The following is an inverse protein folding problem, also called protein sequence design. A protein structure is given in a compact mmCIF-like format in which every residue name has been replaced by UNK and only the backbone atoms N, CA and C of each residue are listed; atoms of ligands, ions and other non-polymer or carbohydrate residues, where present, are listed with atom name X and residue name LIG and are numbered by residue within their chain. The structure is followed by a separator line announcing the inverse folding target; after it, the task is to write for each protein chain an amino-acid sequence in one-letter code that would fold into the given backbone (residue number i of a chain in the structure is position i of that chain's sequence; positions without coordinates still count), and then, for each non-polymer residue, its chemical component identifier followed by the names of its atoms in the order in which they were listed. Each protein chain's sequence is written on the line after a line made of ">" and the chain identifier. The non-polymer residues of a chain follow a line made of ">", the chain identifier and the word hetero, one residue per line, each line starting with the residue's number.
data_IF_482057045650
#
_entry.id   IF_482057045650
#
_cell.length_a   1.000
_cell.length_b   1.000
_cell.length_c   1.000
_cell.angle_alpha   90.00
_cell.angle_beta   90.00
_cell.angle_gamma   90.00
#
_symmetry.space_group_name_H-M   'P 1'
#
loop_
_entity.id
_entity.type
_entity.pdbx_description
1 polymer ?
#
# COMPACT_ATOMS: atom_id res chain seq x y z
N UNK A 1 -16.02 5.90 -33.78
CA UNK A 1 -16.07 5.06 -34.83
C UNK A 1 -16.69 3.51 -34.51
N UNK A 2 -17.64 2.96 -34.82
CA UNK A 2 -17.69 2.14 -34.41
C UNK A 2 -17.43 0.79 -35.75
N UNK A 3 -16.06 -0.13 -35.19
CA UNK A 3 -15.89 -1.12 -36.20
C UNK A 3 -16.85 -2.35 -35.92
N UNK A 4 -17.31 -2.12 -37.25
CA UNK A 4 -18.61 -3.59 -37.39
C UNK A 4 -17.61 -4.71 -37.50
N UNK A 5 -17.58 -5.60 -36.72
CA UNK A 5 -17.08 -7.19 -36.61
C UNK A 5 -17.39 -8.06 -37.86
N UNK A 6 -16.45 -8.13 -38.45
CA UNK A 6 -16.34 -8.79 -39.96
C UNK A 6 -16.99 -10.10 -39.56
N UNK A 7 -18.02 -10.80 -40.67
CA UNK A 7 -18.51 -12.28 -40.09
C UNK A 7 -17.25 -13.08 -40.31
N UNK A 8 -17.03 -13.83 -39.23
CA UNK A 8 -16.13 -14.94 -39.84
C UNK A 8 -16.46 -16.02 -41.06
N UNK A 9 -17.47 -16.05 -41.64
CA UNK A 9 -17.83 -16.79 -42.81
C UNK A 9 -17.78 -16.17 -44.01
N UNK A 10 -17.80 -14.97 -44.21
CA UNK A 10 -17.53 -14.15 -45.21
C UNK A 10 -15.18 -13.92 -45.39
N UNK A 11 -15.21 -13.28 -44.39
CA UNK A 11 -13.63 -13.68 -44.40
C UNK A 11 -12.60 -14.67 -44.05
N UNK A 12 -11.23 -14.74 -44.91
CA UNK A 12 -10.07 -15.78 -44.48
C UNK A 12 -9.55 -15.81 -43.12
N UNK A 13 -9.34 -16.58 -42.59
CA UNK A 13 -8.61 -16.75 -41.12
C UNK A 13 -7.26 -16.32 -40.42
N UNK A 14 -6.41 -15.70 -42.22
CA UNK A 14 -5.57 -14.80 -41.74
C UNK A 14 -5.86 -13.47 -42.36
N UNK A 15 -6.75 -12.84 -42.87
CA UNK A 15 -7.44 -11.49 -43.08
C UNK A 15 -7.94 -11.43 -41.59
N UNK A 16 -8.76 -11.81 -40.76
CA UNK A 16 -9.27 -12.06 -39.39
C UNK A 16 -8.19 -11.92 -38.35
N UNK A 17 -7.39 -12.27 -38.53
CA UNK A 17 -5.93 -12.38 -37.55
C UNK A 17 -5.61 -11.46 -37.86
N UNK A 18 -5.28 -10.77 -39.08
CA UNK A 18 -4.35 -8.99 -39.42
C UNK A 18 -5.44 -8.01 -39.24
N UNK A 19 -6.52 -8.47 -39.17
CA UNK A 19 -7.46 -6.76 -37.97
C UNK A 19 -7.33 -7.23 -37.01
N UNK A 20 -6.83 -8.44 -36.48
CA UNK A 20 -7.45 -8.53 -34.61
C UNK A 20 -5.92 -8.28 -34.03
N UNK A 21 -4.74 -8.21 -35.36
CA UNK A 21 -3.39 -7.32 -35.30
C UNK A 21 -3.03 -6.14 -34.99
N UNK A 22 -4.10 -5.63 -35.99
CA UNK A 22 -4.61 -3.85 -36.27
C UNK A 22 -5.17 -3.40 -35.20
N UNK A 23 -6.20 -4.04 -34.37
CA UNK A 23 -7.01 -3.65 -33.62
C UNK A 23 -6.13 -3.35 -31.80
N UNK A 24 -5.42 -4.45 -31.87
CA UNK A 24 -4.32 -4.72 -30.87
C UNK A 24 -3.10 -3.50 -30.37
N UNK A 25 -3.12 -3.37 -31.61
CA UNK A 25 -2.09 -2.54 -31.91
C UNK A 25 -2.26 -0.88 -31.49
N UNK A 26 -3.98 -1.20 -32.15
CA UNK A 26 -4.55 0.38 -31.64
C UNK A 26 -5.02 1.00 -30.80
N UNK A 27 -5.36 -0.29 -29.49
CA UNK A 27 -6.14 -0.33 -28.48
C UNK A 27 -4.41 0.07 -27.60
N UNK A 28 -3.44 -0.42 -28.10
CA UNK A 28 -1.91 -0.51 -27.19
C UNK A 28 -1.91 1.54 -27.18
N UNK A 29 -1.92 1.82 -28.38
CA UNK A 29 -1.96 3.09 -28.99
C UNK A 29 -2.95 4.25 -28.02
N UNK A 30 -4.20 4.16 -27.58
CA UNK A 30 -5.12 4.54 -27.43
C UNK A 30 -4.45 4.54 -25.77
N UNK A 31 -4.15 3.74 -25.14
CA UNK A 31 -3.80 3.40 -23.75
C UNK A 31 -2.55 4.26 -23.30
N UNK A 32 -1.51 3.80 -24.28
CA UNK A 32 -0.56 4.88 -24.00
C UNK A 32 -0.82 6.32 -24.63
N UNK A 33 -1.63 6.91 -25.43
CA UNK A 33 -1.95 8.18 -25.22
C UNK A 33 -3.11 8.26 -24.05
N UNK A 34 -4.04 7.67 -23.44
CA UNK A 34 -4.37 7.74 -22.06
C UNK A 34 -3.33 8.46 -20.97
N UNK A 35 -1.92 6.84 -20.38
CA UNK A 35 -1.35 7.47 -20.05
C UNK A 35 -0.42 8.63 -19.75
N UNK A 36 -0.16 8.84 -20.86
CA UNK A 36 0.65 10.39 -21.39
C UNK A 36 0.27 11.52 -21.19
N UNK A 37 -1.84 11.36 -21.08
CA UNK A 37 -2.48 12.21 -20.63
C UNK A 37 -3.11 12.89 -18.67
N UNK A 38 -2.83 11.30 -18.20
CA UNK A 38 -2.94 11.32 -16.67
C UNK A 38 -1.40 11.95 -16.33
N UNK A 39 -0.09 11.78 -16.94
CA UNK A 39 0.93 12.40 -16.80
C UNK A 39 1.14 13.57 -16.79
N UNK A 40 0.77 13.90 -18.16
CA UNK A 40 0.28 15.51 -18.13
C UNK A 40 -0.73 16.21 -17.10
N UNK A 41 -1.52 15.92 -16.79
CA UNK A 41 -2.46 16.50 -15.86
C UNK A 41 -1.86 16.31 -14.27
N UNK A 42 -1.06 15.31 -13.94
CA UNK A 42 -0.57 15.32 -12.64
C UNK A 42 0.82 16.69 -12.65
N UNK A 43 1.54 16.51 -13.42
CA UNK A 43 2.47 17.58 -14.07
C UNK A 43 2.00 19.11 -14.14
N UNK A 44 0.70 19.03 -14.20
CA UNK A 44 0.42 20.40 -14.48
C UNK A 44 -0.57 20.96 -13.06
N UNK A 45 -0.92 19.47 -12.21
CA UNK A 45 -1.16 20.04 -10.16
C UNK A 45 0.29 20.66 -9.91
N UNK A 46 1.38 19.34 -10.37
CA UNK A 46 2.26 19.61 -9.48
C UNK A 46 3.20 21.57 -9.96
N UNK A 47 3.03 21.80 -11.12
CA UNK A 47 3.09 23.01 -11.13
C UNK A 47 2.58 24.22 -10.76
N UNK A 48 1.55 23.90 -10.72
CA UNK A 48 0.06 24.94 -10.01
C UNK A 48 0.50 24.53 -8.53
N UNK A 49 0.80 23.88 -7.90
CA UNK A 49 1.37 23.64 -6.62
C UNK A 49 2.16 24.19 -6.26
N UNK A 50 3.67 24.21 -7.35
CA UNK A 50 5.17 25.12 -7.01
C UNK A 50 4.64 26.26 -7.36
N UNK A 51 3.72 27.02 -7.63
CA UNK A 51 3.61 28.40 -8.00
C UNK A 51 2.65 28.99 -6.74
N UNK A 52 2.03 28.25 -6.12
CA UNK A 52 1.35 28.37 -4.69
C UNK A 52 2.66 29.01 -3.76
N UNK A 53 3.65 27.81 -3.78
CA UNK A 53 4.79 27.80 -2.84
C UNK A 53 5.23 29.11 -2.92
N UNK A 54 5.63 29.22 -3.96
CA UNK A 54 6.67 30.25 -4.88
C UNK A 54 5.71 31.85 -4.34
N UNK A 55 4.57 31.20 -4.41
CA UNK A 55 3.86 32.79 -4.25
C UNK A 55 3.70 32.98 -2.45
N UNK A 56 3.59 32.09 -1.76
CA UNK A 56 3.60 32.04 -0.06
C UNK A 56 5.16 32.58 0.55
N UNK A 57 6.46 31.78 -0.21
CA UNK A 57 7.60 32.43 -0.12
C UNK A 57 7.78 33.55 -0.37
N UNK A 58 6.91 34.23 -1.25
CA UNK A 58 7.37 36.00 -1.73
C UNK A 58 6.49 36.98 -0.54
N UNK A 59 5.65 35.96 -0.14
CA UNK A 59 4.39 36.98 1.03
C UNK A 59 5.34 36.84 2.10
N UNK A 60 6.50 35.88 2.68
CA UNK A 60 6.80 35.60 3.69
C UNK A 60 8.35 36.49 3.95
N UNK A 61 9.00 36.48 2.74
CA UNK A 61 9.66 37.15 2.64
C UNK A 61 9.77 38.91 2.59
N UNK A 62 8.51 39.21 2.14
CA UNK A 62 8.32 40.65 2.10
C UNK A 62 7.78 40.98 3.47
N UNK A 63 6.96 40.10 4.36
CA UNK A 63 7.19 40.31 5.77
C UNK A 63 8.37 40.51 6.51
N UNK A 64 9.43 39.70 6.24
CA UNK A 64 10.73 39.85 6.80
C UNK A 64 11.54 41.13 6.67
N UNK A 65 11.43 41.30 5.00
CA UNK A 65 11.91 42.76 4.39
C UNK A 65 11.25 43.87 5.43
N UNK A 66 9.43 43.75 5.79
CA UNK A 66 9.13 44.84 6.54
C UNK A 66 9.30 44.56 7.97
N UNK A 67 9.78 44.15 8.49
CA UNK A 67 10.33 43.40 9.99
C UNK A 67 11.73 44.07 10.10
N UNK A 68 12.43 43.80 9.02
CA UNK A 68 13.74 44.20 8.91
C UNK A 68 13.82 45.73 8.60
N UNK A 69 13.31 46.17 8.03
CA UNK A 69 13.21 47.85 8.14
C UNK A 69 12.55 48.61 9.01
N UNK A 70 11.65 47.67 10.00
CA UNK A 70 11.01 48.18 11.57
C UNK A 70 11.97 48.23 11.97
N UNK A 71 12.80 47.02 12.41
CA UNK A 71 14.05 46.75 13.01
C UNK A 71 15.46 47.72 13.25
N UNK A 72 15.76 48.41 11.37
CA UNK A 72 16.17 49.30 11.15
C UNK A 72 15.85 50.47 11.62
N UNK A 73 14.57 50.95 11.68
CA UNK A 73 14.08 52.25 11.88
C UNK A 73 13.94 52.61 13.56
N UNK A 74 14.40 51.03 14.22
CA UNK A 74 14.48 51.62 16.01
C UNK A 74 16.01 51.82 16.25
N UNK A 75 16.57 51.62 14.93
CA UNK A 75 18.38 52.27 15.50
C UNK A 75 19.02 53.31 15.37
N UNK A 76 18.02 53.96 15.12
CA UNK A 76 18.57 55.46 14.77
C UNK A 76 17.99 56.78 16.15
N UNK A 77 17.73 56.22 17.23
CA UNK A 77 17.56 56.70 18.76
C UNK A 77 18.29 56.55 19.68
N UNK A 78 19.40 57.12 19.90
CA UNK A 78 20.06 56.40 21.49
C UNK A 78 20.93 55.42 21.20
N UNK A 79 21.99 55.47 20.60
CA UNK A 79 23.40 54.83 21.28
C UNK A 79 24.73 55.84 21.30
N UNK A 80 25.02 56.77 22.18
CA UNK A 80 26.51 56.95 22.22
C UNK A 80 26.79 56.12 23.09
N UNK A 81 27.81 56.02 22.98
CA UNK A 81 30.17 55.89 23.31
C UNK A 81 29.94 54.47 24.43
N UNK A 82 30.96 53.43 23.77
CA UNK A 82 32.50 53.31 24.78
C UNK A 82 31.85 52.10 25.73
N UNK A 83 32.91 51.19 25.46
CA UNK A 83 33.40 50.33 26.11
C UNK A 83 34.19 48.71 25.98
N UNK A 84 35.51 48.93 25.22
CA UNK A 84 36.74 48.46 25.54
C UNK A 84 36.57 46.46 25.27
N UNK A 85 37.17 46.29 24.42
CA UNK A 85 37.92 45.09 23.67
C UNK A 85 38.08 43.53 24.65
N UNK A 86 37.96 42.63 24.12
CA UNK A 86 38.62 41.62 24.32
C UNK A 86 38.82 41.24 22.89
N UNK A 87 39.88 40.16 22.85
CA UNK A 87 40.13 39.57 21.28
C UNK A 87 39.59 38.06 21.25
N UNK A 88 40.18 37.23 20.29
CA UNK A 88 40.71 35.93 20.07
C UNK A 88 39.21 34.96 20.10
N UNK A 89 38.96 34.40 18.43
CA UNK A 89 40.25 33.77 17.87
C UNK A 89 39.51 33.74 16.24
N UNK A 90 40.13 33.99 15.59
CA UNK A 90 39.94 33.01 13.93
C UNK A 90 39.97 31.25 13.73
N UNK A 91 39.32 30.92 13.25
CA UNK A 91 39.78 29.75 12.74
C UNK A 91 39.18 29.27 11.52
N UNK A 92 39.03 29.68 10.15
CA UNK A 92 38.92 29.41 8.80
C UNK A 92 38.72 27.82 8.64
N UNK A 93 37.88 27.40 7.84
CA UNK A 93 37.93 26.76 6.60
C UNK A 93 38.19 25.61 6.34
N UNK A 94 37.68 24.60 5.74
CA UNK A 94 38.04 23.17 4.82
C UNK A 94 38.33 22.11 5.00
N UNK A 95 37.58 20.83 5.00
CA UNK A 95 38.16 20.14 3.89
C UNK A 95 36.72 19.34 3.17
N UNK A 96 36.59 19.38 1.76
CA UNK A 96 35.50 18.53 1.14
C UNK A 96 35.86 17.34 1.28
N UNK A 97 35.05 16.72 1.43
CA UNK A 97 34.74 15.01 0.79
C UNK A 97 33.28 14.88 0.12
N UNK A 98 33.50 15.09 -0.91
CA UNK A 98 32.41 14.51 -1.82
C UNK A 98 31.88 12.99 -2.02
N UNK A 99 30.90 12.73 -1.11
CA UNK A 99 30.13 11.15 -1.30
C UNK A 99 29.05 12.01 -2.04
N UNK A 100 28.42 10.93 -3.22
CA UNK A 100 27.06 11.13 -3.63
C UNK A 100 25.95 10.26 -2.29
N UNK A 101 25.59 11.20 -1.56
CA UNK A 101 25.02 10.87 -0.89
C UNK A 101 23.01 11.45 -2.45
N UNK A 102 22.51 10.12 -2.69
CA UNK A 102 21.68 9.82 -3.49
C UNK A 102 20.76 10.54 -2.84
N UNK A 103 19.92 11.76 -2.91
CA UNK A 103 18.59 12.10 -2.46
C UNK A 103 17.56 11.45 -2.69
N UNK A 104 17.27 10.45 -1.89
CA UNK A 104 16.30 9.47 -1.79
C UNK A 104 15.02 10.43 -1.22
N UNK A 105 14.62 10.79 -2.22
CA UNK A 105 13.17 11.47 -2.28
C UNK A 105 12.77 10.41 -1.01
N UNK A 106 12.10 11.88 -0.04
CA UNK A 106 11.62 11.37 0.83
C UNK A 106 9.78 10.42 1.06
N UNK A 107 9.63 10.01 -0.05
CA UNK A 107 8.86 9.10 -0.25
C UNK A 107 8.80 7.73 0.65
N UNK A 108 8.13 7.36 1.53
CA UNK A 108 7.94 6.01 1.96
C UNK A 108 7.07 5.43 1.01
N UNK A 109 8.67 4.98 0.40
CA UNK A 109 8.43 3.21 -1.09
C UNK A 109 8.62 2.51 0.15
N UNK A 110 7.04 2.19 0.14
CA UNK A 110 7.31 0.57 0.90
C UNK A 110 7.57 -0.13 -0.23
N UNK A 111 8.95 -0.41 -0.33
CA UNK A 111 9.48 -0.94 -1.33
C UNK A 111 8.97 -2.32 -1.87
N UNK A 112 8.54 -2.43 -3.18
CA UNK A 112 7.51 -3.24 -3.33
C UNK A 112 8.81 -4.07 -3.70
N UNK A 113 9.51 -4.89 -3.30
CA UNK A 113 10.68 -5.75 -3.06
C UNK A 113 10.03 -6.84 -4.21
N UNK A 114 10.61 -7.48 -5.05
CA UNK A 114 10.67 -8.77 -5.08
C UNK A 114 10.58 -9.95 -4.20
N UNK A 115 9.74 -10.27 -3.68
CA UNK A 115 9.68 -11.46 -3.30
C UNK A 115 9.66 -12.76 -3.63
N UNK A 116 10.09 -13.83 -3.16
CA UNK A 116 9.96 -15.19 -3.87
C UNK A 116 8.47 -15.65 -3.28
N UNK A 117 7.97 -15.89 -4.34
CA UNK A 117 6.63 -16.72 -4.41
C UNK A 117 6.44 -17.51 -3.14
N UNK A 118 4.92 -17.16 -2.24
CA UNK A 118 4.87 -17.92 -0.96
C UNK A 118 4.58 -19.50 -1.75
N UNK A 119 4.38 -19.94 -3.10
CA UNK A 119 5.03 -21.25 -3.36
C UNK A 119 6.37 -21.76 -3.29
N UNK A 120 6.36 -23.26 -2.84
CA UNK A 120 7.40 -24.01 -2.51
C UNK A 120 7.98 -23.80 -3.95
N UNK A 121 7.56 -24.19 -4.71
CA UNK A 121 8.00 -24.48 -6.19
C UNK A 121 8.11 -23.35 -7.27
N UNK A 122 7.09 -22.27 -6.75
CA UNK A 122 7.50 -21.03 -7.42
C UNK A 122 9.21 -20.38 -7.14
N UNK A 123 10.11 -20.78 -8.12
CA UNK A 123 11.26 -20.07 -8.01
C UNK A 123 11.12 -18.34 -8.46
N UNK A 124 9.63 -18.03 -8.82
CA UNK A 124 9.47 -16.89 -9.25
C UNK A 124 9.56 -15.65 -7.95
N UNK A 125 10.04 -14.80 -8.79
CA UNK A 125 10.09 -13.18 -7.24
C UNK A 125 9.03 -12.58 -7.71
N UNK A 126 8.55 -12.19 -7.10
CA UNK A 126 7.25 -11.35 -8.05
C UNK A 126 7.09 -10.34 -6.76
N UNK A 127 6.56 -8.86 -7.19
CA UNK A 127 6.30 -8.17 -6.54
C UNK A 127 4.77 -8.11 -5.78
N UNK A 128 5.02 -7.53 -4.69
CA UNK A 128 3.86 -7.53 -3.85
C UNK A 128 2.32 -7.02 -4.68
N UNK A 129 2.89 -6.54 -5.64
CA UNK A 129 1.49 -5.78 -6.35
C UNK A 129 0.97 -7.24 -7.51
N UNK A 130 1.88 -7.79 -7.98
CA UNK A 130 1.67 -8.60 -9.25
C UNK A 130 1.38 -10.18 -8.17
N UNK A 131 1.40 -10.41 -7.16
CA UNK A 131 1.23 -11.72 -6.21
C UNK A 131 0.12 -11.86 -6.40
N UNK A 132 -0.83 -11.51 -6.61
CA UNK A 132 -2.38 -11.83 -6.51
C UNK A 132 -2.70 -11.69 -7.90
N UNK A 133 -1.84 -11.05 -9.03
CA UNK A 133 -2.23 -11.67 -10.22
C UNK A 133 -1.96 -12.73 -10.74
N UNK A 134 -0.01 -13.31 -10.34
CA UNK A 134 0.80 -14.51 -10.66
C UNK A 134 0.18 -15.03 -9.54
N UNK A 135 -0.72 -15.02 -8.91
CA UNK A 135 -1.29 -16.46 -7.74
C UNK A 135 -2.48 -16.93 -8.79
N UNK A 136 -3.05 -16.28 -9.11
CA UNK A 136 -4.46 -16.40 -10.24
C UNK A 136 -3.66 -17.16 -11.73
N UNK A 137 -2.74 -16.60 -12.00
CA UNK A 137 -2.41 -17.24 -13.47
C UNK A 137 -1.49 -18.53 -13.27
N UNK A 138 -0.60 -18.61 -12.09
CA UNK A 138 0.41 -19.44 -12.43
C UNK A 138 0.13 -20.16 -11.07
N UNK A 139 -0.79 -20.54 -10.22
CA UNK A 139 -0.95 -20.95 -8.95
C UNK A 139 -2.11 -21.85 -9.02
N UNK A 140 -3.16 -21.59 -9.22
CA UNK A 140 -4.84 -21.94 -9.92
C UNK A 140 -4.91 -23.27 -9.84
N UNK A 141 -4.04 -24.32 -10.22
CA UNK A 141 -4.53 -25.44 -10.44
C UNK A 141 -3.84 -26.65 -9.84
N UNK A 142 -2.49 -26.99 -9.37
CA UNK A 142 -1.88 -28.03 -8.53
C UNK A 142 -1.04 -28.15 -7.46
N UNK A 143 -0.60 -26.72 -6.93
CA UNK A 143 0.24 -27.14 -5.36
C UNK A 143 -0.32 -26.55 -4.36
N UNK A 144 -1.30 -25.53 -5.14
CA UNK A 144 -1.11 -23.78 -4.26
C UNK A 144 -2.72 -24.53 -3.03
N UNK A 145 -3.32 -25.06 -3.04
CA UNK A 145 -4.78 -25.57 -2.52
C UNK A 145 -4.26 -25.80 -0.92
N UNK A 146 -2.81 -25.65 -0.58
CA UNK A 146 -2.38 -25.95 0.53
C UNK A 146 -1.88 -24.63 1.56
N UNK A 147 -1.92 -23.66 0.87
CA UNK A 147 -1.47 -22.21 1.21
C UNK A 147 -2.66 -21.18 0.82
N UNK A 148 -3.61 -21.34 -0.25
CA UNK A 148 -4.94 -20.33 -0.51
C UNK A 148 -5.86 -21.22 0.33
N UNK A 149 -6.35 -20.55 1.24
CA UNK A 149 -7.78 -21.36 2.07
C UNK A 149 -8.86 -20.95 1.46
N UNK A 150 -10.14 -21.60 0.92
CA UNK A 150 -11.07 -21.55 0.16
C UNK A 150 -11.76 -21.32 1.60
N UNK A 151 -12.66 -19.84 1.66
CA UNK A 151 -13.06 -19.30 2.66
C UNK A 151 -14.99 -19.23 2.61
N UNK A 152 -15.78 -19.27 3.09
CA UNK A 152 -17.43 -19.17 2.89
C UNK A 152 -17.73 -18.45 3.92
N UNK A 153 -18.65 -17.17 3.28
CA UNK A 153 -19.02 -16.59 4.91
C UNK A 153 -19.92 -17.24 5.77
N UNK A 154 -19.40 -16.41 7.24
CA UNK A 154 -20.12 -17.53 8.34
C UNK A 154 -18.57 -18.81 8.56
N UNK A 155 -17.54 -18.75 7.53
CA UNK A 155 -16.28 -19.72 8.29
C UNK A 155 -15.33 -18.70 8.44
N UNK A 156 -14.64 -19.41 9.16
CA UNK A 156 -13.21 -18.58 9.66
C UNK A 156 -11.61 -19.66 9.38
N UNK A 157 -11.14 -18.92 9.07
CA UNK A 157 -9.58 -19.84 8.79
C UNK A 157 -8.44 -19.17 9.39
N UNK A 158 -7.31 -20.14 10.20
CA UNK A 158 -6.55 -19.39 10.72
C UNK A 158 -5.00 -19.48 10.26
N UNK A 159 -4.64 -18.37 9.97
CA UNK A 159 -3.06 -18.36 9.31
C UNK A 159 -2.03 -18.34 10.92
N UNK A 160 -0.98 -18.98 10.21
CA UNK A 160 0.22 -18.73 11.07
C UNK A 160 1.61 -18.14 10.60
N UNK A 161 2.10 -17.20 11.51
CA UNK A 161 3.14 -16.42 10.87
C UNK A 161 4.08 -16.22 12.07
N UNK A 162 5.66 -16.07 12.21
CA UNK A 162 6.53 -15.73 12.75
C UNK A 162 6.80 -14.10 12.86
N UNK A 163 6.20 -13.29 13.37
CA UNK A 163 6.97 -11.77 13.30
C UNK A 163 8.68 -11.43 13.23
N UNK A 164 9.01 -12.39 13.18
CA UNK A 164 10.97 -12.62 13.20
C UNK A 164 10.98 -12.06 11.39
N UNK A 165 10.27 -12.62 10.84
CA UNK A 165 10.43 -12.57 9.19
C UNK A 165 9.91 -11.34 8.53
N UNK A 166 8.91 -10.23 9.16
CA UNK A 166 9.11 -9.13 9.47
C UNK A 166 9.93 -8.00 9.03
N UNK A 167 10.49 -7.70 7.71
CA UNK A 167 11.39 -6.74 7.46
C UNK A 167 10.61 -5.23 7.83
N UNK A 168 11.30 -3.95 7.93
CA UNK A 168 11.37 -2.60 8.35
C UNK A 168 10.72 -2.31 6.63
N UNK A 169 9.54 -1.57 6.36
CA UNK A 169 9.55 -1.00 5.75
C UNK A 169 8.71 -1.80 4.19
N UNK A 170 8.75 -3.24 4.75
CA UNK A 170 8.61 -4.19 3.09
C UNK A 170 7.39 -5.26 4.13
N UNK A 171 6.10 -5.47 2.79
CA UNK A 171 5.48 -6.21 3.04
C UNK A 171 5.58 -7.79 2.96
N UNK A 172 5.03 -8.35 3.98
CA UNK A 172 4.98 -9.63 3.84
C UNK A 172 3.98 -10.28 3.70
N UNK A 173 3.73 -11.77 3.60
CA UNK A 173 2.13 -12.18 2.81
C UNK A 173 2.00 -12.79 3.38
N UNK A 174 0.64 -13.10 4.65
CA UNK A 174 0.60 -13.70 5.64
C UNK A 174 -0.12 -15.17 5.00
N UNK A 175 -0.96 -14.79 4.29
CA UNK A 175 -1.67 -16.45 3.46
C UNK A 175 -2.23 -15.16 2.20
N UNK A 176 -3.25 -16.37 1.70
CA UNK A 176 -4.16 -16.04 0.65
C UNK A 176 -5.51 -16.36 0.76
N UNK A 177 -6.39 -15.81 0.72
CA UNK A 177 -7.97 -16.20 0.69
C UNK A 177 -8.32 -16.65 -0.55
N UNK A 178 -9.66 -17.32 -0.52
CA UNK A 178 -10.44 -17.36 -1.97
C UNK A 178 -12.15 -17.60 -0.94
N UNK A 179 -12.55 -16.21 -1.01
CA UNK A 179 -13.75 -16.12 -0.89
C UNK A 179 -14.73 -16.23 -1.56
N UNK A 180 -15.99 -17.35 -1.25
CA UNK A 180 -16.99 -17.56 -2.21
C UNK A 180 -18.35 -17.37 -1.67
N UNK A 181 -18.20 -16.33 -1.67
CA UNK A 181 -19.97 -15.97 -0.80
C UNK A 181 -20.89 -16.33 0.17
N UNK A 182 -21.75 -16.39 0.17
CA UNK A 182 -22.66 -16.93 1.38
C UNK A 182 -22.94 -18.68 1.02
N UNK A 183 -23.55 -19.02 1.83
CA UNK A 183 -23.67 -20.68 1.60
C UNK A 183 -24.83 -20.65 0.05
N UNK A 184 -25.44 -19.85 0.81
CA UNK A 184 -27.12 -19.87 -0.28
C UNK A 184 -26.26 -19.62 -1.96
N UNK A 185 -25.16 -18.43 -2.10
CA UNK A 185 -24.84 -18.32 -3.23
C UNK A 185 -24.29 -19.48 -3.86
N UNK A 186 -23.10 -20.50 -3.00
CA UNK A 186 -22.77 -21.63 -3.43
C UNK A 186 -23.60 -22.20 -4.15
N UNK A 187 -24.68 -22.29 -3.61
CA UNK A 187 -25.89 -23.26 -4.15
C UNK A 187 -26.42 -23.15 -5.25
N UNK A 188 -26.19 -21.56 -4.98
CA UNK A 188 -27.33 -21.22 -6.43
C UNK A 188 -26.23 -21.68 -7.83
N UNK A 189 -24.99 -21.37 -7.79
CA UNK A 189 -23.93 -21.53 -8.31
C UNK A 189 -23.40 -22.65 -8.73
N UNK A 190 -23.67 -23.79 -7.91
CA UNK A 190 -23.03 -25.26 -8.12
C UNK A 190 -24.60 -25.55 -9.07
N UNK A 191 -26.04 -25.16 -9.36
CA UNK A 191 -26.72 -25.62 -10.17
C UNK A 191 -26.70 -24.76 -11.59
N UNK A 192 -25.75 -23.66 -11.66
CA UNK A 192 -26.06 -23.13 -12.93
C UNK A 192 -24.53 -23.64 -13.50
N UNK A 193 -23.87 -24.00 -12.90
CA UNK A 193 -22.06 -24.32 -12.91
C UNK A 193 -21.89 -25.66 -14.33
N UNK A 194 -22.05 -25.78 -15.42
CA UNK A 194 -21.18 -26.59 -16.55
C UNK A 194 -19.95 -26.93 -15.84
N UNK A 195 -20.10 -28.64 -15.87
CA UNK A 195 -18.55 -29.31 -15.35
C UNK A 195 -17.71 -28.95 -16.16
N UNK A 196 -17.08 -27.77 -16.07
CA UNK A 196 -15.78 -27.75 -16.37
C UNK A 196 -14.76 -27.46 -15.09
N UNK A 197 -14.00 -28.43 -15.12
CA UNK A 197 -13.06 -28.41 -14.07
C UNK A 197 -12.71 -27.59 -13.22
N UNK A 198 -12.79 -26.06 -13.37
CA UNK A 198 -12.75 -25.34 -12.89
C UNK A 198 -13.92 -24.11 -12.65
N UNK A 199 -14.99 -23.98 -13.33
CA UNK A 199 -16.24 -23.21 -12.85
C UNK A 199 -16.68 -23.16 -11.66
N UNK A 200 -16.32 -23.43 -10.47
CA UNK A 200 -16.29 -23.09 -9.12
C UNK A 200 -15.18 -22.30 -9.01
N UNK A 201 -14.35 -21.79 -9.13
CA UNK A 201 -13.26 -20.31 -9.29
C UNK A 201 -13.69 -19.46 -9.81
N UNK A 202 -14.15 -19.61 -10.64
CA UNK A 202 -14.58 -18.49 -11.69
C UNK A 202 -15.65 -17.43 -10.45
N UNK A 203 -16.09 -17.61 -9.62
CA UNK A 203 -17.24 -17.09 -8.51
C UNK A 203 -16.14 -16.63 -7.45
N UNK A 204 -15.07 -17.66 -7.10
CA UNK A 204 -14.25 -17.19 -6.06
C UNK A 204 -13.39 -15.88 -6.02
N UNK A 205 -13.47 -14.92 -4.91
CA UNK A 205 -12.81 -13.69 -4.78
C UNK A 205 -11.93 -13.76 -3.96
N UNK A 206 -10.33 -13.69 -4.77
CA UNK A 206 -9.05 -13.76 -4.28
C UNK A 206 -8.77 -12.65 -2.97
N UNK A 207 -8.47 -13.20 -1.69
CA UNK A 207 -7.92 -11.93 -0.92
C UNK A 207 -6.79 -12.29 -0.61
N UNK A 208 -5.79 -11.08 -0.42
CA UNK A 208 -4.17 -11.24 0.21
C UNK A 208 -3.81 -11.04 1.48
N UNK A 209 -3.95 -11.83 2.33
CA UNK A 209 -3.57 -11.24 3.79
C UNK A 209 -2.13 -10.68 3.83
N UNK A 210 -1.59 -9.16 4.36
CA UNK A 210 -0.43 -8.40 3.92
C UNK A 210 -0.01 -8.15 5.66
N UNK A 211 1.09 -8.13 6.10
CA UNK A 211 1.91 -7.58 7.17
C UNK A 211 2.86 -6.71 6.80
N UNK A 212 3.12 -5.49 7.46
CA UNK A 212 4.13 -5.05 7.14
C UNK A 212 4.50 -4.65 8.67
N UNK A 213 6.44 -4.35 9.11
CA UNK A 213 6.63 -3.54 9.61
C UNK A 213 7.25 -2.29 9.56
N UNK A 214 6.63 -1.10 10.08
CA UNK A 214 6.95 -0.15 10.00
C UNK A 214 6.86 0.66 11.52
N UNK A 215 7.55 2.44 11.18
CA UNK A 215 7.57 3.17 11.98
C UNK A 215 5.64 3.82 11.89
N UNK A 216 5.90 4.20 13.85
CA UNK A 216 4.58 4.97 13.77
C UNK A 216 3.80 5.92 13.09
N UNK A 217 5.22 6.86 13.03
CA UNK A 217 5.00 7.76 12.13
C UNK A 217 4.77 7.85 10.63
N UNK A 218 4.63 6.59 10.33
CA UNK A 218 4.36 6.53 8.56
C UNK A 218 2.99 6.90 8.33
N UNK A 219 2.11 6.69 9.29
CA UNK A 219 0.48 7.08 9.19
C UNK A 219 0.24 8.84 9.15
N UNK A 220 1.67 9.92 9.40
CA UNK A 220 1.67 11.04 8.86
C UNK A 220 1.45 11.22 7.56
N UNK A 221 0.49 12.67 7.62
CA UNK A 221 0.52 12.91 6.03
C UNK A 221 1.77 13.98 6.06
N UNK A 222 1.98 14.71 6.77
CA UNK A 222 3.02 15.66 6.91
C UNK A 222 4.64 14.95 6.73
N UNK A 223 5.32 14.58 5.42
CA UNK A 223 6.42 13.62 5.55
C UNK A 223 7.70 14.50 5.93
N UNK A 224 7.62 15.52 6.14
CA UNK A 224 8.76 16.48 6.33
C UNK A 224 8.80 16.18 8.13
N UNK A 225 7.77 16.47 8.64
CA UNK A 225 7.53 16.24 9.80
C UNK A 225 7.58 14.79 10.52
N UNK A 226 7.63 13.53 9.55
CA UNK A 226 7.58 12.33 9.57
C UNK A 226 9.10 11.69 9.86
N UNK A 227 9.82 12.51 8.76
CA UNK A 227 11.38 12.16 8.91
C UNK A 227 12.13 13.01 9.85
N UNK A 228 11.79 14.23 10.28
CA UNK A 228 12.87 15.20 11.43
C UNK A 228 12.17 14.24 12.69
N UNK A 229 11.24 13.19 12.57
CA UNK A 229 11.09 12.30 13.86
C UNK A 229 11.59 11.11 13.51
N UNK A 230 11.83 10.59 12.53
CA UNK A 230 12.43 9.38 11.97
C UNK A 230 14.25 9.03 12.60
N UNK A 231 14.41 10.24 12.30
CA UNK A 231 15.99 10.44 13.23
C UNK A 231 16.08 9.93 14.17
N UNK A 232 15.26 10.07 15.33
CA UNK A 232 14.78 10.34 16.97
C UNK A 232 13.97 9.03 17.15
N UNK A 233 13.63 7.95 16.05
CA UNK A 233 12.54 7.20 16.77
C UNK A 233 13.32 5.90 17.53
N UNK A 234 12.89 5.54 18.32
CA UNK A 234 13.32 4.17 18.93
C UNK A 234 12.84 3.36 18.53
N UNK A 235 13.83 1.97 18.24
CA UNK A 235 12.94 0.54 17.84
C UNK A 235 11.79 0.12 18.27
N UNK A 236 11.27 0.92 19.92
CA UNK A 236 9.71 0.34 20.38
C UNK A 236 9.17 1.01 19.84
N UNK A 237 9.19 2.19 18.87
CA UNK A 237 8.43 3.22 18.29
C UNK A 237 7.78 1.97 16.83
N UNK A 238 8.19 1.15 16.40
CA UNK A 238 7.68 0.92 15.35
C UNK A 238 6.07 -0.26 15.66
N UNK A 239 5.21 -0.59 14.29
CA UNK A 239 4.26 -0.78 14.39
C UNK A 239 4.22 -1.91 13.18
N UNK A 240 3.34 -2.70 13.93
CA UNK A 240 2.98 -3.84 12.60
C UNK A 240 1.94 -3.16 12.33
N UNK A 241 1.33 -3.28 10.90
CA UNK A 241 0.34 -3.18 10.40
C UNK A 241 -0.37 -4.30 9.73
N UNK A 242 -1.12 -5.02 9.76
CA UNK A 242 -2.22 -6.12 9.15
C UNK A 242 -3.15 -5.15 8.47
N UNK A 243 -3.20 -5.81 6.73
CA UNK A 243 -4.33 -5.67 6.05
C UNK A 243 -4.30 -6.57 5.21
N UNK A 244 -5.70 -6.38 4.33
CA UNK A 244 -6.20 -7.83 3.77
C UNK A 244 -6.54 -6.66 1.69
N UNK A 245 -6.30 -7.19 1.11
CA UNK A 245 -6.34 -6.50 -0.33
C UNK A 245 -7.12 -7.50 -1.33
N UNK A 246 -8.37 -7.27 -2.20
CA UNK A 246 -9.13 -7.98 -3.13
C UNK A 246 -8.84 -7.37 -4.54
N UNK A 247 -8.70 -8.03 -5.43
CA UNK A 247 -8.46 -6.92 -6.93
C UNK A 247 -9.84 -7.06 -7.47
N UNK A 248 -10.68 -7.44 -6.37
CA UNK A 248 -12.20 -7.47 -6.94
C UNK A 248 -13.00 -5.90 -6.66
N UNK A 249 -13.06 -5.08 -6.90
CA UNK A 249 -13.68 -3.89 -7.71
C UNK A 249 -15.62 -4.10 -7.31
N UNK A 250 -16.27 -4.84 -7.81
CA UNK A 250 -17.39 -4.98 -7.61
C UNK A 250 -17.94 -5.54 -6.36
N UNK A 251 -17.23 -5.85 -5.81
CA UNK A 251 -17.02 -6.77 -3.93
C UNK A 251 -17.20 -5.66 -2.95
N UNK A 252 -17.55 -5.65 -1.85
CA UNK A 252 -17.14 -4.94 -0.32
C UNK A 252 -17.66 -6.15 0.48
N UNK A 253 -15.95 -6.29 1.03
CA UNK A 253 -15.63 -7.13 2.20
C UNK A 253 -15.18 -6.19 3.33
N UNK A 254 -15.92 -7.28 4.83
CA UNK A 254 -15.28 -6.69 5.99
C UNK A 254 -14.55 -8.16 6.18
N UNK A 255 -13.09 -7.70 6.49
CA UNK A 255 -12.35 -9.21 7.74
C UNK A 255 -12.98 -9.23 9.24
N UNK A 256 -13.33 -9.69 9.86
CA UNK A 256 -13.17 -9.81 11.51
C UNK A 256 -11.80 -10.80 11.69
N UNK A 257 -10.89 -9.91 12.51
CA UNK A 257 -9.39 -10.43 13.04
C UNK A 257 -9.25 -10.89 13.79
N UNK A 258 -8.81 -11.46 14.33
CA UNK A 258 -8.43 -12.05 16.04
C UNK A 258 -7.12 -12.40 15.35
N UNK A 259 -5.87 -12.36 16.67
CA UNK A 259 -4.64 -12.68 16.47
C UNK A 259 -4.24 -13.61 18.17
N UNK A 260 -3.61 -14.31 18.50
CA UNK A 260 -3.34 -14.96 19.27
C UNK A 260 -2.09 -15.86 19.75
N UNK A 261 -1.25 -15.56 20.30
CA UNK A 261 0.39 -16.49 20.70
C UNK A 261 -0.49 -18.16 21.29
N UNK A 262 0.93 -17.84 21.92
CA UNK A 262 0.44 -19.36 22.85
C UNK A 262 -0.44 -19.26 23.84
N UNK A 263 -0.64 -18.40 24.36
CA UNK A 263 -1.29 -18.33 25.84
C UNK A 263 -2.82 -17.15 25.28
N UNK A 264 -3.53 -18.12 24.98
CA UNK A 264 -4.89 -17.96 24.64
C UNK A 264 -5.77 -16.81 25.61
N UNK A 265 -5.50 -16.54 26.63
CA UNK A 265 -5.58 -15.12 27.16
C UNK A 265 -4.77 -14.13 26.77
N UNK A 266 -3.91 -13.96 26.09
CA UNK A 266 -3.66 -12.64 25.43
C UNK A 266 -3.67 -12.82 24.23
N UNK A 267 -4.62 -12.25 23.54
CA UNK A 267 -5.52 -12.16 22.20
C UNK A 267 -6.04 -10.36 22.05
N UNK A 268 -5.76 -10.28 20.53
CA UNK A 268 -6.47 -8.97 20.37
C UNK A 268 -7.27 -8.63 18.81
N UNK A 269 -8.08 -8.48 18.60
CA UNK A 269 -9.12 -8.43 17.71
C UNK A 269 -9.92 -7.19 17.24
N UNK A 270 -9.85 -7.34 16.16
CA UNK A 270 -10.75 -6.08 14.98
C UNK A 270 -11.39 -6.45 14.11
N UNK A 271 -12.04 -5.26 13.23
CA UNK A 271 -12.74 -5.53 12.33
C UNK A 271 -12.16 -4.23 11.59
N UNK A 272 -12.21 -4.68 10.06
CA UNK A 272 -11.33 -3.86 8.76
C UNK A 272 -11.88 -4.18 7.70
N UNK A 273 -11.89 -3.28 6.33
CA UNK A 273 -12.72 -3.30 5.65
C UNK A 273 -11.53 -4.01 4.21
N UNK A 274 -11.70 -4.99 4.07
CA UNK A 274 -11.06 -5.39 2.93
C UNK A 274 -11.03 -4.32 1.52
N UNK A 275 -9.48 -4.52 1.07
CA UNK A 275 -9.11 -2.86 0.03
C UNK A 275 -9.80 -3.54 -1.07
N UNK A 276 -9.57 -2.55 -1.71
CA UNK A 276 -9.46 -3.17 -3.59
C UNK A 276 -8.43 -2.27 -3.85
N UNK A 277 -7.45 -2.75 -4.63
CA UNK A 277 -6.22 -2.77 -4.84
C UNK A 277 -5.99 -1.80 -5.93
N UNK A 278 -7.08 -1.43 -6.57
CA UNK A 278 -7.60 0.18 -7.68
C UNK A 278 -7.43 1.09 -6.46
N UNK A 279 -7.60 1.04 -5.37
CA UNK A 279 -7.43 1.85 -3.98
C UNK A 279 -5.95 2.11 -3.73
N UNK A 280 -5.02 2.90 -3.97
CA UNK A 280 -3.82 3.81 -3.99
C UNK A 280 -2.88 2.91 -3.10
N UNK A 281 -1.68 2.46 -3.25
CA UNK A 281 -0.49 1.79 -2.29
C UNK A 281 0.09 2.44 -1.71
N UNK A 282 0.06 3.93 -1.86
CA UNK A 282 1.03 4.66 -0.63
C UNK A 282 0.33 4.83 0.57
N UNK A 283 1.18 4.05 1.18
CA UNK A 283 0.31 4.35 2.78
C UNK A 283 -0.05 5.81 3.55
N UNK A 284 0.52 6.93 3.09
CA UNK A 284 -0.23 8.03 3.56
C UNK A 284 -1.81 8.12 3.02
N UNK A 285 -2.30 7.64 2.13
CA UNK A 285 -3.79 7.41 1.98
C UNK A 285 -4.53 7.12 2.63
N UNK A 286 -4.48 5.48 3.30
CA UNK A 286 -4.79 4.62 3.51
C UNK A 286 -4.33 3.99 5.31
N UNK A 287 -3.39 4.31 5.55
CA UNK A 287 -2.97 4.50 7.24
C UNK A 287 -3.67 5.70 7.58
N UNK A 288 -3.89 6.89 7.86
CA UNK A 288 -4.79 7.54 8.35
C UNK A 288 -6.08 7.63 8.84
N UNK A 289 -6.71 6.34 7.88
CA UNK A 289 -7.84 5.70 8.62
C UNK A 289 -7.89 4.50 9.35
N UNK A 290 -7.78 3.60 10.56
CA UNK A 290 -7.73 2.41 11.02
C UNK A 290 -9.27 1.49 10.31
N UNK A 291 -9.75 2.16 9.46
CA UNK A 291 -11.20 1.31 8.92
C UNK A 291 -10.76 0.24 8.06
N UNK A 292 -9.19 0.49 7.38
CA UNK A 292 -9.20 -0.49 6.12
C UNK A 292 -7.51 -1.29 6.58
N UNK A 293 -7.29 -1.09 7.81
CA UNK A 293 -6.16 -2.13 8.58
C UNK A 293 -5.98 -1.79 9.85
N UNK A 294 -5.12 -3.08 10.32
CA UNK A 294 -4.71 -3.09 11.72
C UNK A 294 -3.75 -2.75 12.37
N UNK A 295 -3.52 -1.55 12.94
CA UNK A 295 -2.58 -1.49 13.80
C UNK A 295 -2.25 -2.14 14.72
N UNK A 296 -0.68 -2.60 15.07
CA UNK A 296 -0.48 -3.19 16.53
C UNK A 296 0.73 -2.98 16.94
N UNK A 297 0.95 -1.86 18.10
CA UNK A 297 2.13 -1.52 18.71
C UNK A 297 3.55 -2.45 18.72
N UNK A 298 4.24 -2.28 18.38
CA UNK A 298 5.65 -2.99 18.91
C UNK A 298 5.10 -3.83 20.86
N UNK A 299 4.97 -3.07 21.31
CA UNK A 299 4.33 -3.41 23.08
C UNK A 299 3.54 -4.64 22.95
N UNK A 300 1.95 -4.66 22.33
CA UNK A 300 0.83 -5.50 21.81
C UNK A 300 1.78 -6.14 21.51
N UNK A 301 2.15 -6.00 20.24
CA UNK A 301 2.48 -7.87 19.47
C UNK A 301 3.62 -8.84 20.59
N UNK A 302 4.75 -8.32 20.51
CA UNK A 302 6.00 -8.56 21.76
C UNK A 302 5.12 -8.85 23.02
N UNK A 303 3.77 -8.99 23.75
CA UNK A 303 3.23 -9.26 24.65
C UNK A 303 2.72 -10.97 23.83
N UNK A 304 1.42 -10.57 22.91
CA UNK A 304 1.08 -11.39 22.40
C UNK A 304 2.17 -12.96 21.59
N UNK A 305 3.07 -12.69 21.63
CA UNK A 305 4.23 -13.07 20.56
C UNK A 305 5.16 -13.62 21.73
N UNK A 306 5.10 -13.61 23.04
CA UNK A 306 5.77 -14.26 24.18
C UNK A 306 7.47 -12.94 24.04
N UNK A 307 7.54 -12.06 23.90
CA UNK A 307 9.28 -11.42 23.51
C UNK A 307 9.51 -12.16 21.96
N UNK A 308 8.36 -12.05 20.60
CA UNK A 308 8.34 -12.35 19.69
C UNK A 308 9.40 -14.04 19.35
N UNK A 309 9.45 -14.69 20.27
CA UNK A 309 9.16 -16.53 20.73
C UNK A 309 8.49 -17.09 19.83
N UNK A 310 7.32 -16.54 19.96
CA UNK A 310 6.48 -17.92 19.71
C UNK A 310 5.66 -17.23 18.55
N UNK A 311 5.38 -18.69 17.96
CA UNK A 311 4.25 -18.21 16.57
C UNK A 311 3.39 -17.53 16.84
N UNK A 312 2.44 -16.48 15.83
CA UNK A 312 1.58 -16.46 15.64
C UNK A 312 0.09 -16.82 15.28
N UNK A 313 -0.83 -16.97 15.40
CA UNK A 313 -2.11 -17.41 14.65
C UNK A 313 -3.10 -16.08 14.64
N UNK A 314 -3.28 -15.80 13.63
CA UNK A 314 -4.17 -15.05 12.73
C UNK A 314 -5.71 -15.70 12.28
N UNK A 315 -6.60 -15.70 13.45
CA UNK A 315 -8.19 -16.23 12.38
C UNK A 315 -8.67 -14.93 11.64
N UNK A 316 -9.12 -15.29 11.01
CA UNK A 316 -9.98 -14.60 9.96
C UNK A 316 -11.51 -14.68 9.77
N UNK A 317 -12.21 -14.30 9.49
CA UNK A 317 -13.23 -14.47 8.54
C UNK A 317 -14.25 -13.32 7.55
N UNK A 318 -14.67 -13.09 6.81
CA UNK A 318 -15.14 -12.67 5.78
C UNK A 318 -16.52 -12.39 5.90
N UNK A 319 -16.90 -11.22 5.59
CA UNK A 319 -18.44 -10.64 5.40
C UNK A 319 -18.74 -9.98 4.13
N UNK A 320 -19.89 -10.19 4.07
CA UNK A 320 -19.93 -9.01 2.28
C UNK A 320 -20.90 -7.74 2.99
N UNK A 321 -20.44 -6.59 2.35
CA UNK A 321 -21.11 -5.59 3.26
C UNK A 321 -22.30 -4.99 2.51
N UNK A 322 -22.72 -5.73 1.61
CA UNK A 322 -24.10 -5.82 0.77
C UNK A 322 -25.21 -6.77 1.37
N UNK A 323 -25.02 -8.07 2.45
CA UNK A 323 -25.88 -8.77 3.07
C UNK A 323 -27.63 -7.54 3.80
N UNK A 324 -28.77 -7.91 2.34
CA UNK A 324 -29.36 -7.51 2.44
C UNK A 324 -30.08 -7.55 4.22
N UNK A 325 -29.96 -6.19 4.54
CA UNK A 325 -31.14 -5.93 5.93
C UNK A 325 -32.71 -6.26 5.09
N UNK A 326 -32.97 -7.45 5.67
CA UNK A 326 -34.39 -7.67 5.36
C UNK A 326 -34.89 -7.73 6.83
N UNK A 327 -35.70 -7.01 7.48
CA UNK A 327 -36.66 -6.39 8.14
C UNK A 327 -38.09 -7.89 8.07
#
# INVERSE_FOLDING_TARGET
>A
MAEELLDPMEHSIDELRDQFERYKMRCAQLFNAKDAQEDKLLMEKQLQDLRADLEELRTEMTILQIRQSELIGWHDADAIEDGEQFEADAKAAKLERTELEEESDGRLIISCGSSPCVFEHCRRRVDSQLLLLHYLCDHNETVASQRCHKLCEDQRVVLSFDTRSCHFKQNHVIGLLAFSGSPLQQQEQQLLASPQEHGHLASDVPVVVLICKTAANSALRDKQLGNRILTHANPKDQVFVIWLATPNDQLQLNAALRLCGRDAALQASTIVAVRQVLQSQDTCHFMPADASHWRLSFGELQNISNNFRDELHLEIALTELGGRLFV
#
